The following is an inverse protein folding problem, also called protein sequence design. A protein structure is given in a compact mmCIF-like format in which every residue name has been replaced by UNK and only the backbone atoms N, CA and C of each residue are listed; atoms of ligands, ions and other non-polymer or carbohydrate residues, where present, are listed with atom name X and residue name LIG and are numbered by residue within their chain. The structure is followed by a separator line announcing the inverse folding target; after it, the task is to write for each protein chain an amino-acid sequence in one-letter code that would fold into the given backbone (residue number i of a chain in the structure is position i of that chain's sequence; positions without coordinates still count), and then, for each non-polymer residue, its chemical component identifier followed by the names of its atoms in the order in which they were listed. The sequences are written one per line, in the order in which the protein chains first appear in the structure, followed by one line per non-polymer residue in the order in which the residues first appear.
data_IF_441161532916
#
_entry.id   IF_441161532916
#
_cell.length_a   1.000
_cell.length_b   1.000
_cell.length_c   1.000
_cell.angle_alpha   90.00
_cell.angle_beta   90.00
_cell.angle_gamma   90.00
#
_symmetry.space_group_name_H-M   'P 1'
#
loop_
_entity.id
_entity.type
_entity.pdbx_description
1 polymer ?
#
# COMPACT_ATOMS: atom_id res chain seq x y z
N UNK A 1 -27.95 7.88 1.56
CA UNK A 1 -28.28 7.40 -0.08
C UNK A 1 -29.48 8.16 -0.28
N UNK A 2 -29.33 8.36 -1.81
CA UNK A 2 -30.60 9.24 -2.55
C UNK A 2 -30.63 10.75 -2.13
N UNK A 3 -30.25 11.03 -1.21
CA UNK A 3 -29.48 12.36 -0.52
C UNK A 3 -28.52 13.16 -1.56
N UNK A 4 -28.65 14.44 -1.68
CA UNK A 4 -27.24 15.17 -2.99
C UNK A 4 -26.21 15.06 -1.57
N UNK A 5 -26.06 14.66 0.00
CA UNK A 5 -25.23 14.09 1.20
C UNK A 5 -25.34 13.02 1.33
N UNK A 6 -24.47 11.98 1.76
CA UNK A 6 -23.87 11.60 2.27
C UNK A 6 -22.58 10.29 1.67
N UNK A 7 -22.10 9.61 2.29
CA UNK A 7 -20.62 9.25 1.83
C UNK A 7 -20.69 7.81 1.20
N UNK A 8 -22.29 7.16 0.89
CA UNK A 8 -22.45 6.42 0.08
C UNK A 8 -22.76 6.59 -1.29
N UNK A 9 -22.61 7.82 -2.19
CA UNK A 9 -22.78 8.02 -3.30
C UNK A 9 -23.17 6.93 -4.42
N UNK A 10 -22.05 6.07 -4.49
CA UNK A 10 -21.59 5.00 -5.88
C UNK A 10 -23.10 3.86 -4.97
N UNK A 11 -23.87 3.93 -4.28
CA UNK A 11 -24.34 2.92 -3.79
C UNK A 11 -25.76 3.15 -4.39
N UNK A 12 -25.91 4.23 -5.36
CA UNK A 12 -27.52 4.66 -5.79
C UNK A 12 -27.91 3.83 -7.16
N UNK A 13 -29.06 3.30 -7.06
CA UNK A 13 -29.84 2.62 -7.96
C UNK A 13 -30.66 3.19 -8.96
N UNK A 14 -30.72 3.20 -10.35
CA UNK A 14 -31.70 3.94 -10.59
C UNK A 14 -33.20 3.49 -10.34
N UNK A 15 -33.84 4.33 -10.08
CA UNK A 15 -35.75 3.81 -9.63
C UNK A 15 -35.66 2.94 -8.70
N UNK A 16 -34.77 2.70 -7.63
CA UNK A 16 -35.00 2.20 -6.27
C UNK A 16 -33.97 2.75 -5.30
N UNK A 17 -35.03 3.61 -4.56
CA UNK A 17 -34.36 3.71 -3.16
C UNK A 17 -34.11 2.73 -2.20
N UNK A 18 -32.41 2.85 -2.12
CA UNK A 18 -31.72 2.05 -1.46
C UNK A 18 -31.37 3.04 -0.01
N UNK A 19 -31.37 2.44 1.23
CA UNK A 19 -30.89 2.59 2.33
C UNK A 19 -29.52 1.94 2.98
N UNK A 20 -28.81 2.88 3.38
CA UNK A 20 -27.17 1.63 4.12
C UNK A 20 -26.61 2.79 4.19
N UNK A 21 -25.57 2.16 4.92
CA UNK A 21 -24.22 2.94 5.84
C UNK A 21 -22.96 2.41 5.16
N UNK A 22 -22.04 3.05 4.98
CA UNK A 22 -20.76 2.38 4.24
C UNK A 22 -19.63 2.72 5.83
N UNK A 23 -18.71 1.38 5.77
CA UNK A 23 -17.50 1.23 6.77
C UNK A 23 -16.51 1.27 6.28
N UNK A 24 -15.26 1.36 6.65
CA UNK A 24 -13.96 1.55 6.25
C UNK A 24 -13.53 0.44 7.58
N UNK A 25 -13.41 -0.61 7.85
CA UNK A 25 -12.48 -1.50 8.96
C UNK A 25 -10.62 -1.17 8.93
N UNK A 26 -10.35 -0.87 9.73
CA UNK A 26 -9.09 -0.89 9.41
C UNK A 26 -8.38 -2.20 9.95
N UNK A 27 -7.29 -2.41 9.11
CA UNK A 27 -6.45 -3.36 8.84
C UNK A 27 -5.27 -3.27 8.96
N UNK A 28 -4.42 -3.45 10.05
CA UNK A 28 -3.07 -3.48 10.43
C UNK A 28 -1.87 -4.26 9.52
N UNK A 29 -2.37 -5.01 9.09
CA UNK A 29 -1.59 -6.08 8.15
C UNK A 29 -1.84 -5.96 5.90
N UNK A 30 -2.68 -4.86 6.18
CA UNK A 30 -2.72 -4.11 4.27
C UNK A 30 -3.70 -3.46 4.07
N UNK A 31 -4.45 -3.38 3.49
CA UNK A 31 -5.28 -2.18 2.98
C UNK A 31 -6.76 -2.22 4.23
N UNK A 32 -7.00 -1.21 4.18
CA UNK A 32 -8.45 -1.17 4.91
C UNK A 32 -9.55 -2.15 4.34
N UNK A 33 -10.72 -2.68 4.80
CA UNK A 33 -11.69 -3.53 4.45
C UNK A 33 -13.05 -2.52 4.00
N UNK A 34 -13.45 -2.61 3.02
CA UNK A 34 -14.45 -2.04 2.80
C UNK A 34 -15.59 -2.93 3.14
N UNK A 35 -16.48 -1.87 3.91
CA UNK A 35 -17.50 -2.48 4.12
C UNK A 35 -18.92 -1.81 3.76
N UNK A 36 -19.85 -2.22 3.51
CA UNK A 36 -21.53 -1.73 3.18
C UNK A 36 -22.71 -2.83 3.88
N UNK A 37 -23.44 -1.69 4.43
CA UNK A 37 -24.60 -2.61 5.15
C UNK A 37 -25.79 -1.60 4.56
N UNK A 38 -27.14 -2.25 3.92
CA UNK A 38 -27.95 -1.91 3.96
C UNK A 38 -29.30 -2.52 3.32
N UNK A 39 -30.84 -1.87 2.94
CA UNK A 39 -31.38 -2.81 3.03
C UNK A 39 -32.49 -1.49 1.17
N UNK A 40 -33.30 -2.68 0.87
CA UNK A 40 -33.94 -1.86 -0.23
C UNK A 40 -34.89 -2.82 -0.94
N UNK A 41 -36.73 -2.29 -1.19
CA UNK A 41 -36.69 -1.03 -1.49
C UNK A 41 -36.66 -0.17 -0.02
N UNK A 42 -36.20 1.18 0.23
CA UNK A 42 -36.43 2.00 1.17
C UNK A 42 -38.21 1.85 1.79
N UNK A 43 -39.04 1.82 1.14
CA UNK A 43 -40.34 1.53 1.32
C UNK A 43 -40.28 0.07 0.68
N UNK A 44 -41.28 -0.66 1.88
CA UNK A 44 -41.34 -2.19 1.84
C UNK A 44 -40.27 -3.16 1.31
N UNK A 45 -39.13 -2.48 2.24
CA UNK A 45 -38.41 -3.57 2.00
C UNK A 45 -37.92 -4.88 1.59
N UNK A 46 -37.25 -5.46 0.33
CA UNK A 46 -37.26 -6.81 -0.46
C UNK A 46 -36.29 -7.74 0.36
N UNK A 47 -35.09 -7.08 0.54
CA UNK A 47 -33.91 -7.53 0.54
C UNK A 47 -33.00 -6.99 1.86
N UNK A 48 -32.35 -7.25 2.71
CA UNK A 48 -31.18 -6.82 3.07
C UNK A 48 -29.83 -7.19 2.95
N UNK A 49 -28.52 -6.43 2.84
CA UNK A 49 -27.26 -6.91 2.13
C UNK A 49 -26.57 -6.45 3.02
N UNK A 50 -24.94 -7.35 3.38
CA UNK A 50 -24.36 -6.55 3.64
C UNK A 50 -23.01 -7.39 3.14
N UNK A 51 -22.28 -6.18 2.84
CA UNK A 51 -20.95 -6.67 1.68
C UNK A 51 -19.82 -6.58 2.49
N UNK A 52 -18.84 -7.33 2.34
CA UNK A 52 -17.93 -6.77 2.96
C UNK A 52 -16.76 -7.48 2.32
N UNK A 53 -15.64 -6.31 1.93
CA UNK A 53 -14.46 -6.76 0.29
C UNK A 53 -13.08 -6.59 1.19
N UNK A 54 -12.36 -7.60 1.66
CA UNK A 54 -11.29 -7.31 2.33
C UNK A 54 -9.94 -6.66 1.26
N UNK A 55 -9.44 -6.10 1.99
CA UNK A 55 -8.11 -5.43 1.91
C UNK A 55 -8.46 -4.19 0.45
N UNK A 56 -9.80 -3.61 0.43
CA UNK A 56 -10.24 -2.77 -0.81
C UNK A 56 -10.19 -1.16 -0.24
N UNK A 57 -9.58 -0.84 0.84
CA UNK A 57 -9.75 0.61 0.99
C UNK A 57 -11.07 0.57 1.73
N UNK A 58 -11.68 1.76 1.14
CA UNK A 58 -13.26 2.72 1.73
C UNK A 58 -14.53 1.88 1.40
N UNK A 59 -15.30 1.80 1.97
CA UNK A 59 -16.41 1.32 1.69
C UNK A 59 -17.41 1.72 0.86
N UNK A 60 -16.95 2.76 0.49
CA UNK A 60 -17.17 3.69 -0.78
C UNK A 60 -17.17 3.16 -1.77
N UNK A 61 -15.81 2.38 -1.75
CA UNK A 61 -15.29 2.58 -3.66
C UNK A 61 -15.86 0.74 -4.08
N UNK A 62 -15.83 -0.47 -2.63
CA UNK A 62 -16.01 -1.19 -3.77
C UNK A 62 -17.30 -2.03 -2.88
N UNK A 63 -17.87 -2.29 -1.74
CA UNK A 63 -18.68 -2.62 -0.95
C UNK A 63 -20.01 -2.09 -1.15
N UNK A 64 -19.53 -0.68 -1.17
CA UNK A 64 -21.29 -0.43 -1.78
C UNK A 64 -21.95 -0.12 -3.28
N UNK A 65 -20.68 0.08 -4.05
CA UNK A 65 -21.63 -0.44 -5.12
C UNK A 65 -21.47 -1.95 -6.03
N UNK A 66 -20.83 -2.96 -5.20
CA UNK A 66 -21.16 -4.02 -5.45
C UNK A 66 -22.57 -4.37 -4.58
N UNK A 67 -22.73 -3.96 -3.41
CA UNK A 67 -24.32 -3.92 -2.90
C UNK A 67 -25.21 -3.17 -4.23
N UNK A 68 -24.98 -2.25 -4.71
CA UNK A 68 -25.88 -1.56 -5.30
C UNK A 68 -26.29 -2.63 -6.82
N UNK A 69 -25.51 -3.25 -7.72
CA UNK A 69 -25.66 -4.19 -8.51
C UNK A 69 -26.27 -5.26 -8.09
N UNK A 70 -25.53 -6.23 -7.24
CA UNK A 70 -26.72 -7.68 -6.39
C UNK A 70 -27.78 -7.03 -5.93
N UNK A 71 -28.33 -6.14 -5.43
CA UNK A 71 -29.83 -5.29 -5.08
C UNK A 71 -30.64 -5.00 -6.34
N UNK A 72 -29.88 -4.34 -7.44
CA UNK A 72 -30.38 -3.99 -8.81
C UNK A 72 -30.99 -5.66 -9.08
N UNK A 73 -29.91 -6.17 -9.55
CA UNK A 73 -29.80 -7.58 -10.22
C UNK A 73 -31.13 -8.45 -9.33
N UNK A 74 -30.96 -8.31 -7.85
CA UNK A 74 -32.22 -9.18 -7.09
C UNK A 74 -33.82 -8.73 -7.41
N UNK A 75 -33.82 -7.36 -7.92
CA UNK A 75 -34.90 -6.65 -7.88
C UNK A 75 -36.06 -6.56 -9.16
N UNK A 76 -35.13 -6.54 -10.33
CA UNK A 76 -35.04 -6.26 -11.42
C UNK A 76 -34.89 -7.19 -12.89
N UNK A 77 -34.33 -8.24 -11.81
CA UNK A 77 -33.98 -9.76 -12.61
C UNK A 77 -32.32 -9.60 -13.42
N UNK A 78 -32.17 -7.97 -13.58
CA UNK A 78 -31.12 -7.94 -14.75
C UNK A 78 -30.12 -6.50 -14.30
N UNK A 79 -28.84 -6.56 -14.54
CA UNK A 79 -28.48 -5.26 -14.41
C UNK A 79 -27.98 -4.85 -15.76
N UNK A 80 -28.57 -3.51 -16.69
CA UNK A 80 -27.91 -3.44 -17.84
C UNK A 80 -27.41 -1.74 -18.35
N UNK A 81 -26.94 -1.77 -18.98
CA UNK A 81 -26.51 -0.96 -19.74
C UNK A 81 -24.55 0.09 -19.33
N UNK A 82 -25.07 0.83 -19.11
CA UNK A 82 -23.46 1.19 -18.37
C UNK A 82 -22.63 0.92 -17.24
N UNK A 83 -23.90 0.48 -16.32
CA UNK A 83 -23.94 -0.42 -15.22
C UNK A 83 -23.58 -1.65 -15.33
N UNK A 84 -23.67 -2.36 -16.50
CA UNK A 84 -22.99 -3.65 -16.80
C UNK A 84 -21.59 -3.74 -17.23
N UNK A 85 -21.60 -2.59 -17.40
CA UNK A 85 -19.82 -2.98 -17.99
C UNK A 85 -18.90 -2.50 -16.69
N UNK A 86 -19.74 -1.50 -15.76
CA UNK A 86 -19.35 -1.15 -14.28
C UNK A 86 -18.66 -2.79 -13.55
N UNK A 87 -20.03 -3.44 -13.56
CA UNK A 87 -19.83 -4.63 -13.16
C UNK A 87 -18.78 -5.62 -13.21
N UNK A 88 -18.60 -5.90 -15.06
CA UNK A 88 -17.78 -6.60 -15.63
C UNK A 88 -16.15 -5.94 -15.24
N UNK A 89 -16.42 -4.92 -14.98
CA UNK A 89 -14.62 -4.11 -14.38
C UNK A 89 -14.44 -4.34 -12.99
N UNK A 90 -15.53 -4.62 -12.09
CA UNK A 90 -15.24 -4.87 -10.97
C UNK A 90 -15.28 -6.42 -10.75
N UNK A 91 -15.60 -7.35 -11.45
CA UNK A 91 -14.99 -8.72 -11.71
C UNK A 91 -13.83 -9.04 -12.08
N UNK A 92 -13.41 -7.73 -13.06
CA UNK A 92 -11.89 -8.54 -13.12
C UNK A 92 -10.83 -7.51 -12.57
N UNK A 93 -11.08 -6.93 -11.24
CA UNK A 93 -10.18 -6.42 -10.16
C UNK A 93 -9.76 -7.78 -9.28
N UNK A 94 -7.80 -7.38 -8.93
CA UNK A 94 -7.42 -8.28 -8.19
C UNK A 94 -7.52 -7.41 -7.21
N UNK A 95 -7.91 -7.71 -5.93
CA UNK A 95 -7.96 -7.15 -4.22
C UNK A 95 -6.80 -7.84 -3.76
N UNK A 96 -6.12 -8.83 -4.54
CA UNK A 96 -5.18 -10.00 -3.33
C UNK A 96 -3.97 -9.12 -2.91
N UNK A 97 -3.47 -9.01 -1.68
CA UNK A 97 -2.57 -8.71 -1.60
C UNK A 97 -1.45 -9.28 -2.71
N UNK A 98 -0.27 -8.45 -3.15
CA UNK A 98 0.89 -9.07 -3.96
C UNK A 98 1.36 -9.62 -2.79
N UNK A 99 1.66 -11.28 -3.88
CA UNK A 99 2.40 -12.06 -2.66
C UNK A 99 4.44 -11.17 -3.54
N UNK A 100 4.93 -10.97 -2.52
CA UNK A 100 5.98 -10.41 -2.96
C UNK A 100 6.62 -11.47 -2.57
N UNK A 101 7.08 -12.38 -3.92
CA UNK A 101 7.94 -13.33 -3.47
C UNK A 101 9.52 -12.66 -3.45
N UNK A 102 10.00 -13.23 -2.26
CA UNK A 102 10.98 -12.80 -1.48
C UNK A 102 12.18 -13.16 -2.33
N UNK A 103 12.34 -13.94 -3.10
CA UNK A 103 13.16 -15.04 -3.99
C UNK A 103 13.49 -14.20 -4.62
N UNK A 104 13.02 -13.10 -5.79
CA UNK A 104 12.90 -11.47 -6.72
C UNK A 104 13.68 -10.91 -6.05
N UNK A 105 15.36 -10.50 -6.33
CA UNK A 105 15.86 -9.64 -6.19
C UNK A 105 15.10 -8.26 -6.08
N UNK A 106 15.02 -6.75 -5.79
CA UNK A 106 14.23 -5.77 -6.03
C UNK A 106 15.02 -5.15 -7.45
N UNK A 107 14.65 -4.71 -8.63
CA UNK A 107 15.32 -4.38 -9.72
C UNK A 107 15.58 -3.08 -9.21
N UNK A 108 16.58 -2.95 -9.54
CA UNK A 108 17.58 -1.27 -8.81
C UNK A 108 17.02 -0.37 -10.11
N UNK A 109 16.67 0.65 -9.38
CA UNK A 109 16.61 1.71 -10.53
C UNK A 109 18.21 2.40 -10.84
N UNK A 110 18.02 3.24 -11.82
CA UNK A 110 19.10 4.05 -12.18
C UNK A 110 19.83 4.66 -10.98
N UNK A 111 18.45 5.47 -9.89
CA UNK A 111 18.69 6.08 -8.81
C UNK A 111 19.21 5.63 -7.88
N UNK A 112 18.34 4.61 -7.53
CA UNK A 112 19.45 3.44 -6.61
C UNK A 112 21.07 3.20 -6.88
N UNK A 113 20.75 2.39 -8.01
CA UNK A 113 22.67 2.86 -8.65
C UNK A 113 23.70 3.63 -8.43
N UNK A 114 22.78 4.88 -8.92
CA UNK A 114 23.44 6.09 -8.22
C UNK A 114 24.19 6.39 -7.04
N UNK A 115 22.92 5.92 -6.32
CA UNK A 115 23.32 6.06 -4.60
C UNK A 115 24.34 5.38 -4.36
N UNK A 116 23.84 3.87 -4.69
CA UNK A 116 24.81 3.02 -4.39
C UNK A 116 26.32 2.97 -4.68
N UNK A 117 26.52 3.38 -5.77
CA UNK A 117 28.23 3.98 -6.37
C UNK A 117 28.34 4.90 -5.83
N UNK A 118 27.61 6.41 -4.99
CA UNK A 118 27.89 7.15 -4.35
C UNK A 118 28.59 6.68 -3.20
N UNK A 119 27.84 5.88 -2.64
CA UNK A 119 27.63 5.09 -1.10
C UNK A 119 29.34 4.35 -0.91
N UNK A 120 29.44 3.44 -2.72
CA UNK A 120 30.76 2.45 -2.72
C UNK A 120 32.05 3.86 -2.35
N UNK A 121 32.32 4.69 -3.34
CA UNK A 121 32.79 5.54 -3.31
C UNK A 121 33.55 6.48 -2.25
N UNK A 122 32.40 6.90 -1.56
CA UNK A 122 32.51 7.68 -0.01
C UNK A 122 33.01 6.73 1.01
N UNK A 123 32.69 5.36 0.60
CA UNK A 123 33.20 4.25 2.05
C UNK A 123 34.75 3.83 1.67
N UNK A 124 35.51 3.85 0.16
CA UNK A 124 36.34 3.18 0.02
C UNK A 124 37.58 4.39 0.12
N UNK A 125 36.68 6.13 0.04
CA UNK A 125 37.59 6.95 0.37
C UNK A 125 38.21 7.10 1.53
N UNK A 126 37.04 6.48 2.68
CA UNK A 126 36.81 6.26 3.60
C UNK A 126 37.74 5.45 4.50
N UNK A 127 38.17 4.04 4.01
CA UNK A 127 38.96 3.14 4.16
C UNK A 127 39.86 3.75 3.92
N UNK A 128 40.57 4.17 2.82
CA UNK A 128 41.68 4.93 2.39
C UNK A 128 42.65 5.53 3.35
N UNK A 129 41.95 6.48 3.82
CA UNK A 129 42.10 7.72 4.73
C UNK A 129 42.28 6.81 5.94
N UNK A 130 41.50 6.14 6.71
CA UNK A 130 41.78 5.52 7.40
C UNK A 130 43.17 4.32 7.51
N UNK A 131 43.59 3.49 6.27
CA UNK A 131 44.01 2.57 5.96
C UNK A 131 45.97 3.78 6.27
N UNK A 132 45.89 4.88 5.47
CA UNK A 132 46.87 5.89 5.81
C UNK A 132 46.91 6.62 7.09
N UNK A 133 45.86 6.83 8.07
CA UNK A 133 46.53 7.06 9.73
C UNK A 133 46.66 5.80 10.43
N UNK A 134 46.48 4.73 9.74
CA UNK A 134 47.47 4.03 10.72
C UNK A 134 48.76 3.31 10.17
N UNK A 135 48.99 3.89 8.99
CA UNK A 135 50.68 3.59 8.50
C UNK A 135 51.57 4.89 9.52
N UNK A 136 50.38 5.88 8.96
CA UNK A 136 51.46 7.58 9.60
C UNK A 136 51.72 7.43 11.26
N UNK A 137 50.28 7.15 11.71
CA UNK A 137 50.87 6.45 13.60
C UNK A 137 51.73 5.55 13.57
N UNK A 138 51.87 4.20 13.19
CA UNK A 138 53.31 3.26 13.14
C UNK A 138 54.29 3.83 12.46
N UNK A 139 54.70 4.58 11.74
CA UNK A 139 55.88 5.41 11.23
C UNK A 139 56.62 6.18 12.37
N UNK A 140 55.54 6.88 13.13
CA UNK A 140 55.71 7.99 14.55
C UNK A 140 56.46 6.96 15.54
N UNK A 141 55.31 6.41 15.64
CA UNK A 141 55.76 5.14 17.25
C UNK A 141 57.23 4.67 16.66
N UNK A 142 57.41 4.16 15.71
CA UNK A 142 58.94 3.27 15.04
C UNK A 142 60.04 4.25 15.58
N UNK A 143 60.01 5.68 14.68
CA UNK A 143 60.64 6.54 14.98
C UNK A 143 61.40 7.22 16.67
N UNK A 144 59.73 7.23 17.27
CA UNK A 144 59.84 7.13 18.73
C UNK A 144 60.86 6.65 19.52
N UNK A 145 61.20 5.33 19.30
CA UNK A 145 61.73 4.18 19.63
C UNK A 145 63.35 4.50 19.62
N UNK A 146 63.49 5.04 18.46
CA UNK A 146 65.06 5.13 18.66
C UNK A 146 66.06 5.76 18.96
N UNK A 147 65.53 6.60 19.82
CA UNK A 147 66.43 7.63 20.29
C UNK A 147 67.73 7.08 21.23
N UNK A 148 68.56 7.53 20.91
CA UNK A 148 69.75 6.80 21.52
C UNK A 148 69.93 7.33 22.85
N UNK A 149 70.60 6.28 23.98
CA UNK A 149 70.08 6.27 24.94
C UNK A 149 71.87 6.86 25.58
N UNK A 150 72.47 8.45 26.10
CA UNK A 150 72.95 9.33 26.62
C UNK A 150 72.99 8.28 27.30
N UNK A 151 74.18 7.49 27.96
CA UNK A 151 74.93 7.31 29.16
C UNK A 151 75.82 8.51 29.99
N UNK A 152 75.73 8.95 30.40
CA UNK A 152 76.31 9.91 31.65
C UNK A 152 76.71 9.19 33.06
N UNK A 153 78.12 8.84 33.09
CA UNK A 153 78.82 8.54 34.30
C UNK A 153 78.71 9.66 35.75
#
# INVERSE_FOLDING_TARGET
VNTAWGTATLSRIPNILMCGKTGTVQNSRGKNHSVFIGFAPRDNPKIAIAVIVENAGYGSTYAAPIASYMVEKYITRQVSGARANQVEWMKNQNLLPQIIDKSKKPKLTKADSIAIKKADSTKRVQDSIRIKSASSKNAISVQLSKKPNVNTN
#
